data_IF_013087677518
#
_entry.id   IF_013087677518
#
_cell.length_a   1.000
_cell.length_b   1.000
_cell.length_c   1.000
_cell.angle_alpha   90.00
_cell.angle_beta   90.00
_cell.angle_gamma   90.00
#
_symmetry.space_group_name_H-M   'P 1'
#
loop_
_entity.id
_entity.type
_entity.pdbx_description
1 polymer ?
#
# COMPACT_ATOMS: atom_id res chain seq x y z
N UNK A 1 25.38 -45.13 19.43
CA UNK A 1 25.30 -44.90 17.73
C UNK A 1 24.83 -43.56 17.64
N UNK A 2 26.05 -42.61 17.25
CA UNK A 2 25.14 -41.38 17.16
C UNK A 2 24.18 -41.19 15.83
N UNK A 3 22.91 -40.54 16.30
CA UNK A 3 22.52 -40.24 14.97
C UNK A 3 23.01 -39.61 13.83
N UNK A 4 23.11 -40.39 12.29
CA UNK A 4 23.72 -39.50 11.25
C UNK A 4 22.73 -38.41 10.90
N UNK A 5 22.88 -37.32 10.58
CA UNK A 5 22.54 -35.93 10.27
C UNK A 5 21.80 -36.24 8.98
N UNK A 6 20.65 -36.80 8.67
CA UNK A 6 20.18 -36.71 7.66
C UNK A 6 20.81 -35.34 6.31
N UNK A 7 21.10 -36.03 5.83
CA UNK A 7 22.00 -35.11 4.36
C UNK A 7 20.96 -34.99 3.60
N UNK A 8 19.39 -35.35 4.07
CA UNK A 8 18.59 -34.16 2.93
C UNK A 8 17.89 -33.18 3.23
N UNK A 9 18.27 -32.41 2.47
CA UNK A 9 17.31 -30.78 2.67
C UNK A 9 15.95 -30.69 3.18
N UNK A 10 15.41 -30.61 3.77
CA UNK A 10 14.11 -30.65 4.13
C UNK A 10 13.32 -29.46 3.09
N UNK A 11 12.06 -30.17 2.77
CA UNK A 11 11.43 -29.01 1.57
C UNK A 11 11.57 -27.58 1.41
N UNK A 12 11.47 -26.94 3.16
CA UNK A 12 12.02 -25.39 3.33
C UNK A 12 13.23 -25.71 2.87
N UNK A 13 14.23 -25.97 2.93
CA UNK A 13 15.42 -26.12 2.51
C UNK A 13 15.82 -26.07 1.00
N UNK A 14 15.05 -26.89 0.19
CA UNK A 14 15.05 -27.07 -1.08
C UNK A 14 14.00 -25.26 -1.56
N UNK A 15 13.11 -25.16 -0.94
CA UNK A 15 12.98 -24.00 -1.85
C UNK A 15 13.71 -22.67 -1.46
N UNK A 16 14.12 -22.87 -0.45
CA UNK A 16 15.18 -21.46 -0.15
C UNK A 16 16.51 -22.05 -1.25
N UNK A 17 17.12 -22.83 -1.36
CA UNK A 17 17.96 -23.36 -2.51
C UNK A 17 18.00 -22.65 -3.90
N UNK A 18 16.26 -23.12 -3.99
CA UNK A 18 15.77 -22.96 -5.77
C UNK A 18 15.77 -21.53 -6.08
N UNK A 19 15.26 -21.16 -4.80
CA UNK A 19 15.75 -19.21 -5.15
C UNK A 19 16.59 -18.93 -5.17
N UNK A 20 17.72 -19.18 -4.31
CA UNK A 20 18.94 -18.59 -4.31
C UNK A 20 19.91 -18.93 -5.56
N UNK A 21 19.58 -20.41 -5.72
CA UNK A 21 19.63 -20.75 -7.38
C UNK A 21 19.33 -19.57 -8.54
N UNK A 22 18.21 -19.73 -8.37
CA UNK A 22 18.08 -18.70 -9.32
C UNK A 22 18.20 -17.40 -9.43
N UNK A 23 18.47 -16.93 -8.33
CA UNK A 23 18.86 -14.71 -8.19
C UNK A 23 20.40 -15.59 -8.48
N UNK A 24 21.27 -16.16 -8.31
CA UNK A 24 22.62 -16.45 -8.72
C UNK A 24 22.85 -16.37 -10.54
N UNK A 25 21.93 -17.18 -11.07
CA UNK A 25 21.30 -16.93 -12.25
C UNK A 25 21.11 -16.15 -13.09
N UNK A 26 20.30 -15.24 -12.36
CA UNK A 26 19.96 -14.40 -13.13
C UNK A 26 21.12 -12.89 -13.29
N UNK A 27 21.01 -12.00 -14.14
CA UNK A 27 21.46 -10.64 -15.29
C UNK A 27 21.67 -9.23 -13.85
N UNK A 28 22.70 -8.86 -14.01
CA UNK A 28 22.12 -7.75 -13.07
C UNK A 28 21.38 -6.86 -13.39
N UNK A 29 20.87 -7.09 -14.85
CA UNK A 29 19.78 -6.39 -15.16
C UNK A 29 18.16 -6.82 -15.06
N UNK A 30 18.56 -7.99 -15.09
CA UNK A 30 17.21 -8.91 -14.51
C UNK A 30 16.89 -8.84 -13.28
N UNK A 31 17.95 -8.67 -12.52
CA UNK A 31 17.87 -8.51 -10.99
C UNK A 31 17.51 -7.12 -10.60
N UNK A 32 17.63 -5.89 -10.90
CA UNK A 32 17.59 -4.48 -10.65
C UNK A 32 16.39 -4.22 -11.26
N UNK A 33 15.65 -5.15 -12.61
CA UNK A 33 14.16 -5.31 -12.83
C UNK A 33 13.26 -5.50 -12.10
N UNK A 34 13.50 -7.11 -11.60
CA UNK A 34 13.00 -7.51 -10.47
C UNK A 34 12.76 -7.06 -9.39
N UNK A 35 13.43 -5.79 -8.73
CA UNK A 35 13.45 -5.66 -7.52
C UNK A 35 12.61 -3.94 -8.02
N UNK A 36 12.92 -3.43 -8.98
CA UNK A 36 11.93 -2.14 -9.14
C UNK A 36 10.66 -2.78 -9.26
N UNK A 37 9.87 -3.59 -10.07
CA UNK A 37 8.82 -3.91 -10.49
C UNK A 37 8.14 -4.14 -9.33
N UNK A 38 9.03 -5.16 -7.99
CA UNK A 38 8.31 -5.36 -6.76
C UNK A 38 8.47 -3.94 -5.89
N UNK A 39 8.85 -3.10 -5.96
CA UNK A 39 8.74 -1.51 -5.55
C UNK A 39 7.43 -1.15 -6.03
N UNK A 40 7.41 -0.60 -7.48
CA UNK A 40 6.65 0.05 -7.83
C UNK A 40 4.99 -1.17 -7.75
N UNK A 41 4.95 -2.14 -7.45
CA UNK A 41 3.95 -2.93 -7.29
C UNK A 41 3.57 -2.96 -5.60
N UNK A 42 4.58 -2.38 -4.79
CA UNK A 42 4.39 -2.55 -3.58
C UNK A 42 3.55 -1.55 -3.13
N UNK A 43 4.12 0.13 -4.21
CA UNK A 43 3.72 1.26 -4.29
C UNK A 43 1.88 1.36 -4.32
N UNK A 44 2.08 0.96 -5.60
CA UNK A 44 1.04 1.05 -6.17
C UNK A 44 -0.41 -0.18 -5.58
N UNK A 45 0.03 -1.01 -4.84
CA UNK A 45 -0.77 -1.83 -3.98
C UNK A 45 -1.30 -1.28 -2.57
N UNK A 46 -0.12 -0.74 -1.86
CA UNK A 46 0.05 -0.23 -0.85
C UNK A 46 -1.36 1.58 -0.87
N UNK A 47 -0.80 1.86 -1.43
CA UNK A 47 -1.73 3.27 -2.25
C UNK A 47 -3.30 3.04 -2.19
N UNK A 48 -3.38 1.76 -3.07
CA UNK A 48 -5.15 1.18 -3.08
C UNK A 48 -5.43 0.23 -2.21
N UNK A 49 -4.79 -0.32 -1.59
CA UNK A 49 -5.24 -0.35 -0.32
C UNK A 49 -5.35 0.49 0.89
N UNK A 50 -4.59 1.53 1.29
CA UNK A 50 -4.50 3.16 1.96
C UNK A 50 -6.31 3.83 1.46
N UNK A 51 -5.88 3.84 0.43
CA UNK A 51 -7.65 4.48 -0.86
C UNK A 51 -8.80 3.41 -0.04
N UNK A 52 -8.54 2.46 -0.23
CA UNK A 52 -10.03 1.28 0.15
C UNK A 52 -10.30 1.55 1.81
N UNK A 53 -9.10 1.30 2.83
CA UNK A 53 -9.34 1.66 4.27
C UNK A 53 -9.37 2.87 4.67
N UNK A 54 -8.92 4.05 3.55
CA UNK A 54 -9.44 5.38 4.15
C UNK A 54 -11.39 5.38 4.52
N UNK A 55 -11.58 6.20 5.55
CA UNK A 55 -12.91 5.66 5.87
C UNK A 55 -13.29 6.97 4.90
N UNK A 56 -14.71 6.64 4.11
CA UNK A 56 -15.32 7.60 3.55
C UNK A 56 -15.69 9.12 4.31
N UNK A 57 -14.73 10.08 3.93
CA UNK A 57 -15.09 11.38 4.83
C UNK A 57 -16.90 11.81 3.96
N UNK A 58 -17.77 11.93 4.76
CA UNK A 58 -19.01 12.29 4.63
C UNK A 58 -18.98 13.93 4.79
N UNK A 59 -18.75 14.52 3.59
CA UNK A 59 -18.32 16.21 3.60
C UNK A 59 -19.99 16.60 4.15
N UNK A 60 -20.77 16.80 3.33
CA UNK A 60 -22.21 16.87 3.38
C UNK A 60 -22.48 16.82 5.42
N UNK A 61 -22.39 15.94 6.01
CA UNK A 61 -22.66 15.45 7.30
C UNK A 61 -21.58 16.56 7.87
N UNK A 62 -20.13 16.71 7.58
CA UNK A 62 -18.94 18.01 7.95
C UNK A 62 -20.37 19.34 7.74
N UNK A 63 -20.02 19.83 6.62
CA UNK A 63 -21.04 20.63 5.95
C UNK A 63 -22.44 21.16 7.11
N UNK A 64 -22.93 20.40 7.27
CA UNK A 64 -24.59 20.37 8.19
C UNK A 64 -23.44 20.96 9.32
N UNK A 65 -22.99 20.51 10.52
CA UNK A 65 -22.68 20.62 11.84
C UNK A 65 -21.65 21.99 11.70
N UNK A 66 -21.12 22.38 10.82
CA UNK A 66 -20.53 24.14 10.24
C UNK A 66 -21.60 24.85 10.56
N UNK A 67 -22.72 24.37 9.05
CA UNK A 67 -23.68 25.80 9.39
C UNK A 67 -24.60 25.88 10.64
N UNK A 68 -24.49 25.06 11.94
CA UNK A 68 -24.64 25.55 12.96
C UNK A 68 -24.11 26.15 14.38
N UNK A 69 -23.03 26.68 13.42
CA UNK A 69 -21.62 27.47 14.40
C UNK A 69 -22.36 28.92 13.85
N UNK A 70 -22.78 29.47 14.88
CA UNK A 70 -22.91 31.18 15.23
C UNK A 70 -21.70 31.73 14.22
N UNK A 71 -22.81 32.76 13.28
CA UNK A 71 -21.51 33.86 12.49
C UNK A 71 -21.09 32.70 11.38
N UNK A 72 -21.63 31.44 10.63
CA UNK A 72 -21.80 30.59 10.09
C UNK A 72 -22.74 30.93 9.05
N UNK A 73 -23.28 32.00 7.62
CA UNK A 73 -24.29 32.09 6.96
C UNK A 73 -23.79 31.19 5.57
N UNK A 74 -24.83 31.20 4.84
CA UNK A 74 -24.93 30.75 3.51
C UNK A 74 -23.85 30.98 2.85
N UNK A 75 -23.49 31.81 2.47
CA UNK A 75 -22.31 32.88 1.14
C UNK A 75 -20.85 32.12 2.16
N UNK A 76 -20.90 31.62 3.17
CA UNK A 76 -19.63 31.35 3.76
C UNK A 76 -19.20 30.18 3.89
N UNK A 77 -20.58 29.13 4.27
CA UNK A 77 -20.78 28.06 3.67
C UNK A 77 -20.99 27.41 2.50
N UNK A 78 -20.97 28.38 0.90
CA UNK A 78 -21.25 28.09 -0.58
C UNK A 78 -19.69 27.58 -1.00
N UNK A 79 -18.82 28.86 -0.07
CA UNK A 79 -17.44 28.96 -0.14
C UNK A 79 -16.59 27.85 0.05
N UNK A 80 -16.88 27.44 1.34
CA UNK A 80 -16.74 26.25 2.12
C UNK A 80 -16.12 24.98 0.82
N UNK A 81 -17.68 25.24 1.00
CA UNK A 81 -18.00 23.47 -0.13
C UNK A 81 -17.29 23.86 -1.51
N UNK A 82 -16.75 24.88 -2.36
CA UNK A 82 -16.39 24.99 -3.74
C UNK A 82 -15.41 25.00 -3.27
N UNK A 83 -14.55 25.33 -2.22
CA UNK A 83 -12.68 24.69 -1.45
C UNK A 83 -12.97 23.17 -1.63
N UNK A 84 -13.78 22.57 -0.74
CA UNK A 84 -13.70 21.19 -0.79
C UNK A 84 -13.57 20.17 -1.79
N UNK A 85 -14.36 20.99 -2.75
CA UNK A 85 -14.66 20.12 -4.19
C UNK A 85 -13.05 20.59 -5.17
N UNK A 86 -12.78 21.74 -4.62
CA UNK A 86 -11.19 21.97 -5.35
C UNK A 86 -10.08 21.22 -5.11
N UNK A 87 -9.88 20.41 -3.71
CA UNK A 87 -9.28 19.43 -2.80
C UNK A 87 -9.67 18.05 -3.08
N UNK A 88 -10.82 17.69 -4.00
CA UNK A 88 -10.97 16.39 -4.13
C UNK A 88 -10.33 15.94 -5.75
#
# INVERSE_FOLDING_TARGET
MGKTRSCRRTEDENKIHDKAVKMRKMTDEQLVHYVEDRVEKARSEGFNQGKKAAPAIDTDKILEKIGTIKGIGAVKLQEIKGILEQCK
#
